data_IF_404485415355
#
_entry.id   IF_404485415355
#
_cell.length_a   1.000
_cell.length_b   1.000
_cell.length_c   1.000
_cell.angle_alpha   90.00
_cell.angle_beta   90.00
_cell.angle_gamma   90.00
#
_symmetry.space_group_name_H-M   'P 1'
#
loop_
_entity.id
_entity.type
_entity.pdbx_description
1 polymer ?
#
# COMPACT_ATOMS: atom_id res chain seq x y z
N UNK A 1 -34.07 -15.51 -0.75
CA UNK A 1 -34.24 -16.07 1.00
C UNK A 1 -32.78 -16.96 0.66
N UNK A 2 -31.69 -16.23 1.16
CA UNK A 2 -30.65 -16.62 1.78
C UNK A 2 -29.52 -15.51 2.43
N UNK A 3 -30.02 -14.96 3.40
CA UNK A 3 -29.74 -13.79 4.55
C UNK A 3 -28.20 -14.63 5.13
N UNK A 4 -27.33 -14.03 4.45
CA UNK A 4 -26.16 -14.46 5.64
C UNK A 4 -26.03 -14.09 6.91
N UNK A 5 -26.40 -14.46 8.21
CA UNK A 5 -26.79 -13.71 9.05
C UNK A 5 -25.44 -13.05 9.64
N UNK A 6 -25.62 -11.67 9.72
CA UNK A 6 -25.19 -10.77 10.16
C UNK A 6 -25.08 -10.94 12.01
N UNK A 7 -25.70 -11.63 12.18
CA UNK A 7 -26.00 -12.17 13.78
C UNK A 7 -25.37 -13.26 14.21
N UNK A 8 -24.04 -14.21 13.47
CA UNK A 8 -23.43 -15.21 14.13
C UNK A 8 -22.07 -14.94 14.05
N UNK A 9 -21.52 -13.77 13.90
CA UNK A 9 -20.15 -12.93 14.27
C UNK A 9 -20.12 -12.52 15.92
N UNK A 10 -20.32 -13.47 17.05
CA UNK A 10 -19.93 -12.62 18.30
C UNK A 10 -18.99 -12.00 18.94
N UNK A 11 -18.73 -10.82 18.09
CA UNK A 11 -17.32 -9.99 17.87
C UNK A 11 -18.64 -8.87 19.28
N UNK A 12 -18.65 -9.65 20.67
CA UNK A 12 -18.23 -8.38 22.26
C UNK A 12 -16.80 -8.52 22.38
N UNK A 13 -16.40 -7.42 22.94
CA UNK A 13 -14.98 -7.41 23.03
C UNK A 13 -15.26 -7.96 24.65
N UNK A 14 -13.99 -8.54 25.12
CA UNK A 14 -13.71 -9.71 26.05
C UNK A 14 -12.26 -9.03 26.67
N UNK A 15 -12.45 -7.85 27.54
CA UNK A 15 -11.90 -7.81 28.68
C UNK A 15 -12.42 -8.62 29.43
N UNK A 16 -11.82 -9.52 30.21
CA UNK A 16 -12.16 -10.13 31.47
C UNK A 16 -11.37 -11.74 31.33
N UNK A 17 -10.62 -12.34 32.47
CA UNK A 17 -10.12 -12.88 32.57
C UNK A 17 -10.99 -14.21 32.11
N UNK A 18 -10.23 -15.05 30.67
CA UNK A 18 -10.08 -16.65 30.95
C UNK A 18 -8.92 -17.33 30.41
N UNK A 19 -8.24 -17.86 31.08
CA UNK A 19 -7.26 -18.96 30.60
C UNK A 19 -7.33 -19.30 29.50
N UNK A 20 -7.03 -18.67 28.23
CA UNK A 20 -5.99 -19.75 26.86
C UNK A 20 -4.85 -20.17 27.64
N UNK A 21 -4.68 -21.31 27.47
CA UNK A 21 -3.33 -21.80 27.50
C UNK A 21 -2.80 -22.14 26.28
N UNK A 22 -2.25 -21.53 25.42
CA UNK A 22 -1.61 -21.73 24.25
C UNK A 22 -0.49 -22.68 23.86
N UNK A 23 -0.52 -23.19 25.05
CA UNK A 23 0.81 -24.51 24.63
C UNK A 23 0.35 -25.79 24.61
N UNK A 24 -1.37 -25.73 25.23
CA UNK A 24 -2.14 -27.25 24.93
C UNK A 24 -2.65 -28.13 23.99
N UNK A 25 -2.90 -27.04 22.70
CA UNK A 25 -3.83 -27.64 21.54
C UNK A 25 -3.69 -26.49 19.94
N UNK A 26 -2.27 -26.83 19.37
CA UNK A 26 -2.50 -26.32 18.00
C UNK A 26 -3.73 -26.26 17.18
N UNK A 27 -4.63 -27.04 17.90
CA UNK A 27 -5.71 -27.26 16.63
C UNK A 27 -7.54 -26.48 17.10
N UNK A 28 -7.26 -25.64 18.14
CA UNK A 28 -8.10 -24.54 18.62
C UNK A 28 -8.23 -23.47 18.24
N UNK A 29 -7.32 -22.55 17.40
CA UNK A 29 -7.73 -21.16 17.19
C UNK A 29 -9.03 -21.21 16.58
N UNK A 30 -9.78 -20.07 17.47
CA UNK A 30 -11.73 -19.85 16.54
C UNK A 30 -10.97 -19.02 15.43
N UNK A 31 -10.22 -18.22 15.36
CA UNK A 31 -10.33 -17.43 14.37
C UNK A 31 -9.51 -18.20 13.34
N UNK A 32 -8.67 -19.20 13.19
CA UNK A 32 -8.44 -20.18 12.15
C UNK A 32 -9.39 -21.35 11.71
N UNK A 33 -10.42 -21.59 11.90
CA UNK A 33 -11.37 -22.49 11.55
C UNK A 33 -12.88 -22.02 11.37
N UNK A 34 -13.21 -20.44 11.03
CA UNK A 34 -14.56 -19.96 10.96
C UNK A 34 -14.51 -19.30 9.78
N UNK A 35 -13.15 -18.90 9.30
CA UNK A 35 -13.46 -17.67 8.62
C UNK A 35 -12.22 -18.05 7.21
N UNK A 36 -11.19 -19.28 6.82
CA UNK A 36 -11.00 -18.92 5.79
C UNK A 36 -9.31 -18.41 5.47
N UNK A 37 -9.08 -18.06 6.57
CA UNK A 37 -7.51 -17.75 6.46
C UNK A 37 -6.87 -18.85 7.56
N UNK A 38 -5.76 -19.26 7.60
CA UNK A 38 -4.84 -20.63 7.61
C UNK A 38 -3.63 -19.42 8.39
N UNK A 39 -3.83 -19.33 10.17
CA UNK A 39 -3.38 -19.05 10.85
C UNK A 39 -2.17 -20.58 11.02
N UNK A 40 -0.89 -20.08 11.19
CA UNK A 40 -0.09 -21.39 11.56
C UNK A 40 1.34 -20.72 12.26
N UNK A 41 1.76 -21.71 12.52
CA UNK A 41 3.00 -21.43 13.38
C UNK A 41 4.71 -21.79 12.69
N UNK A 42 5.04 -20.84 11.56
CA UNK A 42 6.72 -21.48 11.04
C UNK A 42 8.07 -21.26 12.12
N UNK A 43 9.16 -22.32 11.64
CA UNK A 43 10.13 -22.52 12.45
C UNK A 43 11.06 -21.21 12.67
N UNK A 44 11.49 -20.32 13.24
CA UNK A 44 12.26 -19.46 13.35
C UNK A 44 14.05 -19.58 12.30
N UNK A 45 14.09 -19.36 11.09
CA UNK A 45 15.34 -20.27 11.05
C UNK A 45 16.31 -19.11 10.86
N UNK A 46 16.13 -17.99 11.80
CA UNK A 46 16.62 -16.98 11.48
C UNK A 46 18.08 -16.46 13.01
N UNK A 47 17.93 -17.82 13.62
CA UNK A 47 18.01 -17.50 14.83
C UNK A 47 19.86 -17.88 14.76
N UNK A 48 20.69 -17.44 15.18
CA UNK A 48 21.93 -17.55 14.94
C UNK A 48 22.01 -18.04 16.37
N UNK A 49 21.26 -17.80 17.78
CA UNK A 49 21.96 -18.56 18.74
C UNK A 49 21.49 -20.18 19.14
N UNK A 50 20.96 -20.66 17.62
CA UNK A 50 20.35 -22.02 17.65
C UNK A 50 19.03 -22.45 18.62
N UNK A 51 18.53 -21.34 19.14
CA UNK A 51 17.09 -21.75 20.07
C UNK A 51 15.95 -21.58 18.59
N UNK A 52 15.34 -22.72 19.45
CA UNK A 52 13.92 -22.79 18.23
C UNK A 52 12.92 -21.96 18.77
N UNK A 53 12.50 -21.09 17.92
CA UNK A 53 11.34 -20.22 18.19
C UNK A 53 10.49 -20.26 17.09
N UNK A 54 9.32 -19.71 17.69
CA UNK A 54 8.01 -19.98 16.54
C UNK A 54 7.53 -18.57 16.04
N UNK A 55 6.94 -18.22 14.79
CA UNK A 55 6.58 -17.05 14.25
C UNK A 55 5.43 -17.47 13.88
N UNK A 56 4.40 -16.88 13.89
CA UNK A 56 3.07 -16.47 13.87
C UNK A 56 2.64 -15.98 12.12
N UNK A 57 2.32 -16.90 11.72
CA UNK A 57 2.00 -16.37 10.42
C UNK A 57 0.40 -16.16 9.76
N UNK A 58 -0.05 -15.73 9.23
CA UNK A 58 -1.18 -15.58 8.48
C UNK A 58 -0.80 -16.01 6.74
N UNK A 59 -1.72 -16.73 5.65
CA UNK A 59 -1.68 -16.77 4.45
C UNK A 59 -2.94 -16.46 3.76
N UNK A 60 -3.22 -15.74 2.70
CA UNK A 60 -4.42 -16.34 1.58
C UNK A 60 -4.59 -17.57 1.70
N UNK A 61 -6.14 -18.15 1.76
CA UNK A 61 -6.10 -19.33 1.14
C UNK A 61 -6.51 -19.68 -0.48
N UNK A 62 -6.73 -18.13 -0.48
CA UNK A 62 -7.22 -18.04 -2.28
C UNK A 62 -5.71 -17.83 -3.05
N UNK A 63 -4.66 -18.11 -2.70
CA UNK A 63 -3.07 -17.57 -3.76
C UNK A 63 -3.70 -18.93 -4.96
N UNK A 64 -4.30 -19.05 -5.37
CA UNK A 64 -4.68 -20.06 -6.40
C UNK A 64 -3.01 -20.17 -7.65
N UNK A 65 -3.55 -18.76 -7.82
CA UNK A 65 -2.48 -17.99 -9.35
C UNK A 65 -0.93 -18.46 -8.79
N UNK A 66 -0.56 -18.38 -7.68
CA UNK A 66 0.56 -18.76 -7.04
C UNK A 66 0.89 -20.07 -6.88
N UNK A 67 0.23 -20.63 -6.14
CA UNK A 67 0.31 -22.08 -6.03
C UNK A 67 0.34 -23.05 -7.53
N UNK A 68 -0.31 -22.95 -8.60
CA UNK A 68 -0.37 -23.54 -9.92
C UNK A 68 1.09 -22.84 -10.85
N UNK A 69 1.87 -22.01 -9.87
CA UNK A 69 2.64 -21.33 -10.45
C UNK A 69 2.81 -20.44 -11.79
N UNK A 70 1.51 -19.91 -11.68
CA UNK A 70 1.12 -19.02 -12.64
C UNK A 70 1.26 -17.43 -12.69
N UNK A 71 1.50 -17.50 -11.49
CA UNK A 71 2.32 -15.82 -11.06
C UNK A 71 3.06 -15.74 -9.46
N UNK A 72 3.88 -15.05 -9.51
CA UNK A 72 4.80 -15.10 -8.16
C UNK A 72 4.05 -13.95 -7.44
N UNK A 73 3.01 -13.61 -7.71
CA UNK A 73 2.32 -12.14 -6.53
C UNK A 73 1.00 -12.74 -5.83
N UNK A 74 0.40 -12.13 -4.85
CA UNK A 74 -1.40 -12.61 -5.07
C UNK A 74 -2.01 -11.12 -5.29
N UNK A 75 -2.20 -10.17 -5.63
CA UNK A 75 -2.76 -9.44 -5.94
C UNK A 75 -1.52 -7.96 -6.36
N UNK A 76 -2.50 -7.01 -7.24
CA UNK A 76 -2.11 -6.01 -7.76
C UNK A 76 -2.35 -4.63 -6.94
N UNK A 77 -1.55 -3.62 -6.78
CA UNK A 77 -1.79 -2.17 -6.75
C UNK A 77 -1.64 -1.37 -7.33
N UNK A 78 -2.27 -0.67 -7.85
CA UNK A 78 -2.40 0.07 -9.37
C UNK A 78 -2.14 2.08 -9.09
N UNK A 79 -0.92 2.07 -9.54
CA UNK A 79 -0.92 3.87 -9.51
C UNK A 79 -1.33 4.59 -11.10
N UNK A 80 -2.14 4.75 -10.71
CA UNK A 80 -2.81 5.45 -12.07
C UNK A 80 -2.11 6.94 -12.39
N UNK A 81 -1.90 6.85 -13.50
CA UNK A 81 -1.52 8.39 -13.59
C UNK A 81 -2.11 8.95 -14.42
N UNK A 82 -2.90 9.89 -14.15
CA UNK A 82 -4.13 10.73 -15.22
C UNK A 82 -3.85 11.68 -15.76
N UNK A 83 -3.48 12.20 -17.35
CA UNK A 83 -3.35 13.27 -17.93
C UNK A 83 -4.44 13.62 -18.69
N UNK A 84 -4.14 14.86 -18.85
CA UNK A 84 -5.21 15.81 -20.17
C UNK A 84 -4.14 16.66 -21.10
N UNK A 85 -4.40 16.99 -22.35
CA UNK A 85 -3.90 17.93 -22.91
C UNK A 85 -4.30 19.28 -22.18
N UNK A 86 -5.60 19.52 -21.45
CA UNK A 86 -6.31 20.41 -20.97
C UNK A 86 -5.18 21.07 -19.84
N UNK A 87 -4.84 20.40 -19.27
CA UNK A 87 -3.44 20.56 -18.24
C UNK A 87 -2.17 19.97 -18.24
N UNK A 88 -1.56 20.19 -19.21
CA UNK A 88 -0.50 19.01 -19.45
C UNK A 88 0.60 18.67 -18.17
N UNK A 89 0.91 20.28 -17.37
CA UNK A 89 1.92 20.21 -16.27
C UNK A 89 1.57 19.47 -15.36
N UNK A 90 -0.15 19.19 -14.67
CA UNK A 90 -0.54 18.08 -13.57
C UNK A 90 -0.95 16.90 -14.47
N UNK A 91 -0.28 15.89 -13.21
CA UNK A 91 -0.70 14.81 -13.07
C UNK A 91 -1.62 14.32 -11.72
N UNK A 92 -2.97 13.44 -12.02
CA UNK A 92 -3.77 13.09 -11.22
C UNK A 92 -3.47 11.74 -10.96
N UNK A 93 -4.17 11.46 -9.75
CA UNK A 93 -4.17 9.95 -9.31
C UNK A 93 -5.62 9.41 -9.32
N UNK A 94 -6.03 8.18 -9.19
CA UNK A 94 -7.28 7.92 -8.49
C UNK A 94 -7.02 7.08 -7.04
N UNK A 95 -8.26 7.64 -6.15
CA UNK A 95 -7.95 6.92 -4.85
C UNK A 95 -9.32 6.28 -4.97
N UNK A 96 -8.97 5.12 -4.15
CA UNK A 96 -10.03 3.98 -3.89
C UNK A 96 -10.46 4.52 -2.37
N UNK A 97 -12.29 4.58 -1.73
CA UNK A 97 -12.53 4.66 -0.64
C UNK A 97 -13.46 3.24 -0.64
N UNK A 98 -13.03 2.39 0.24
CA UNK A 98 -13.82 1.14 0.60
C UNK A 98 -14.22 0.72 2.39
N UNK A 99 -15.15 0.59 2.79
CA UNK A 99 -15.02 0.16 4.18
C UNK A 99 -14.49 -1.70 4.66
N UNK A 100 -13.57 -1.71 5.25
CA UNK A 100 -12.53 -2.76 5.49
C UNK A 100 -12.64 -3.56 6.78
N UNK A 101 -13.71 -4.38 6.70
CA UNK A 101 -14.11 -5.01 7.83
C UNK A 101 -12.94 -5.24 8.94
N UNK A 102 -11.51 -5.78 8.61
CA UNK A 102 -10.67 -6.04 9.80
C UNK A 102 -10.21 -5.04 10.13
N UNK A 103 -10.37 -3.72 9.76
CA UNK A 103 -10.08 -2.72 10.53
C UNK A 103 -11.13 -1.53 10.54
N UNK A 104 -12.42 -2.16 10.71
CA UNK A 104 -13.61 -1.48 10.78
C UNK A 104 -13.99 0.12 10.71
N UNK A 105 -13.36 -0.24 9.69
CA UNK A 105 -13.51 1.82 9.47
C UNK A 105 -12.97 1.92 7.54
N UNK A 106 -13.56 2.76 6.80
CA UNK A 106 -13.41 3.20 5.66
C UNK A 106 -12.01 3.57 5.21
N UNK A 107 -11.28 2.69 4.28
CA UNK A 107 -9.65 2.97 4.32
C UNK A 107 -9.84 3.38 2.92
N UNK A 108 -8.33 4.35 2.35
CA UNK A 108 -8.20 5.69 1.58
C UNK A 108 -7.25 4.58 0.67
N UNK A 109 -7.36 4.03 -0.65
CA UNK A 109 -6.22 2.90 -1.14
C UNK A 109 -5.75 3.83 -2.64
N UNK A 110 -4.77 2.55 -3.04
CA UNK A 110 -4.68 3.05 -4.63
C UNK A 110 -6.04 1.41 -5.16
N UNK A 111 -6.35 1.60 -6.34
CA UNK A 111 -7.04 0.74 -6.71
C UNK A 111 -6.30 -0.67 -6.64
N UNK A 112 -6.67 -1.56 -6.34
CA UNK A 112 -6.02 -2.81 -6.31
C UNK A 112 -6.78 -4.08 -5.80
N UNK A 113 -6.59 -5.08 -6.64
CA UNK A 113 -6.99 -6.29 -6.67
C UNK A 113 -6.39 -7.92 -6.86
N UNK A 114 -6.89 -8.91 -6.94
CA UNK A 114 -6.25 -10.25 -6.95
C UNK A 114 -6.08 -10.28 -8.05
N UNK A 115 -4.62 -11.15 -8.41
CA UNK A 115 -4.41 -11.75 -9.75
C UNK A 115 -5.02 -13.07 -10.32
N UNK A 116 -6.05 -13.20 -10.71
CA UNK A 116 -6.62 -14.45 -11.46
C UNK A 116 -6.02 -15.71 -12.10
N UNK A 117 -6.49 -16.88 -12.43
CA UNK A 117 -5.41 -17.81 -12.49
C UNK A 117 -5.68 -17.79 -13.98
N UNK A 118 -4.13 -17.83 -14.61
CA UNK A 118 -3.69 -17.67 -15.64
C UNK A 118 -3.90 -16.44 -16.47
N UNK A 119 -4.06 -15.44 -15.64
CA UNK A 119 -3.86 -13.84 -16.03
C UNK A 119 -2.60 -13.36 -15.82
N UNK A 120 -1.81 -12.27 -16.44
CA UNK A 120 -0.55 -11.75 -16.15
C UNK A 120 -1.18 -10.53 -15.12
N UNK A 121 0.14 -10.22 -14.49
CA UNK A 121 -0.06 -9.39 -13.75
C UNK A 121 -0.62 -7.62 -13.85
N UNK A 122 0.04 -7.31 -15.40
CA UNK A 122 -0.06 -6.47 -16.24
C UNK A 122 -2.19 -6.71 -16.22
N UNK A 123 -2.26 -7.41 -17.04
CA UNK A 123 -4.13 -7.79 -17.26
C UNK A 123 -4.66 -7.22 -15.89
N UNK A 124 -4.00 -8.39 -14.93
CA UNK A 124 -5.11 -7.80 -13.51
C UNK A 124 -5.20 -6.51 -13.25
N UNK A 125 -3.75 -5.52 -13.58
CA UNK A 125 -4.07 -4.33 -13.24
C UNK A 125 -5.10 -3.36 -14.12
N UNK A 126 -5.08 -4.14 -15.46
CA UNK A 126 -5.79 -2.94 -16.38
C UNK A 126 -7.11 -3.42 -15.83
N UNK A 127 -7.51 -5.10 -16.02
CA UNK A 127 -8.78 -5.21 -15.42
C UNK A 127 -9.62 -4.49 -14.14
N UNK A 128 -8.55 -4.72 -12.94
CA UNK A 128 -8.74 -4.07 -11.40
C UNK A 128 -9.17 -2.79 -11.84
N UNK A 129 -8.70 -1.91 -12.27
CA UNK A 129 -8.71 -0.35 -12.30
C UNK A 129 -9.81 0.03 -13.33
N UNK A 130 -10.25 -0.98 -14.23
CA UNK A 130 -11.40 -0.84 -14.60
C UNK A 130 -12.66 -1.07 -14.31
N UNK A 131 -12.92 -2.18 -13.73
CA UNK A 131 -13.78 -2.51 -12.47
C UNK A 131 -13.97 -1.60 -11.32
N UNK A 132 -13.16 -1.28 -10.82
CA UNK A 132 -13.03 -0.20 -9.65
C UNK A 132 -13.40 1.26 -10.01
N UNK A 133 -12.85 1.52 -11.01
CA UNK A 133 -12.60 2.99 -11.37
C UNK A 133 -13.36 3.46 -12.48
N UNK A 134 -13.57 2.66 -13.64
CA UNK A 134 -14.36 2.71 -14.71
C UNK A 134 -13.22 3.48 -15.94
N UNK A 135 -11.80 3.79 -15.44
CA UNK A 135 -11.07 4.18 -15.98
C UNK A 135 -10.57 3.08 -16.72
N UNK A 136 -9.95 3.46 -18.28
CA UNK A 136 -8.87 2.55 -19.33
C UNK A 136 -7.88 3.46 -19.40
N UNK A 137 -6.52 2.20 -19.64
CA UNK A 137 -5.43 2.93 -19.59
C UNK A 137 -3.98 2.22 -20.17
N UNK A 138 -2.74 2.24 -19.91
CA UNK A 138 -1.84 1.06 -20.45
C UNK A 138 -1.13 1.14 -19.39
N UNK A 139 -0.56 -0.09 -19.27
CA UNK A 139 1.00 -0.15 -18.23
C UNK A 139 2.11 0.26 -18.56
N UNK A 140 2.40 1.24 -17.65
CA UNK A 140 4.07 2.16 -18.07
C UNK A 140 5.12 1.09 -17.50
N UNK A 141 5.28 0.99 -16.02
CA UNK A 141 5.79 -0.15 -15.36
C UNK A 141 4.77 -1.02 -14.53
N UNK A 142 5.85 -1.56 -14.12
CA UNK A 142 5.43 -2.94 -13.62
C UNK A 142 6.72 -3.29 -12.30
N UNK A 143 6.66 -3.21 -11.02
CA UNK A 143 7.43 -3.11 -10.56
C UNK A 143 8.09 -5.17 -9.71
N UNK A 144 9.32 -5.13 -8.95
CA UNK A 144 9.51 -6.23 -8.55
C UNK A 144 8.35 -6.77 -7.54
N UNK A 145 8.33 -7.84 -6.76
CA UNK A 145 8.07 -8.05 -5.83
C UNK A 145 8.05 -7.50 -4.45
N UNK A 146 6.78 -6.69 -4.48
CA UNK A 146 6.56 -6.15 -3.01
C UNK A 146 5.81 -7.29 -1.60
N UNK A 147 6.32 -7.18 -0.30
CA UNK A 147 5.54 -7.57 0.44
C UNK A 147 4.78 -6.71 1.22
N UNK A 148 3.92 -6.74 2.14
CA UNK A 148 2.30 -6.66 2.22
C UNK A 148 2.88 -6.08 4.39
N UNK A 149 2.86 -6.90 4.58
CA UNK A 149 3.66 -6.90 6.07
C UNK A 149 4.51 -8.24 6.53
N UNK A 150 5.45 -8.18 6.36
CA UNK A 150 6.52 -9.11 6.01
C UNK A 150 6.36 -10.09 7.60
N UNK A 151 5.85 -8.85 8.75
CA UNK A 151 6.12 -9.44 10.47
C UNK A 151 5.49 -10.25 10.39
N UNK A 152 4.21 -10.50 9.58
CA UNK A 152 2.86 -10.97 10.07
C UNK A 152 2.58 -12.37 8.41
N UNK A 153 2.19 -11.32 7.61
CA UNK A 153 1.82 -12.47 6.20
C UNK A 153 2.55 -12.32 5.26
N UNK A 154 2.53 -13.66 4.32
CA UNK A 154 3.12 -13.59 3.13
C UNK A 154 2.67 -13.22 1.93
N UNK A 155 1.95 -12.16 2.22
CA UNK A 155 1.20 -11.39 1.19
C UNK A 155 2.05 -10.83 0.37
N UNK A 156 1.91 -11.49 -0.98
CA UNK A 156 3.39 -10.04 -1.91
C UNK A 156 2.15 -9.74 -3.29
N UNK A 157 2.54 -8.60 -3.56
CA UNK A 157 2.01 -7.77 -4.50
C UNK A 157 3.31 -6.93 -5.11
N UNK A 158 2.84 -6.96 -6.55
CA UNK A 158 3.42 -5.99 -7.25
C UNK A 158 2.84 -4.39 -7.46
N UNK A 159 3.13 -3.31 -7.56
CA UNK A 159 2.59 -2.06 -8.06
C UNK A 159 2.60 -1.89 -9.30
N UNK A 160 2.01 -1.86 -10.22
CA UNK A 160 1.60 -1.08 -11.48
C UNK A 160 1.30 -0.17 -11.64
N UNK A 161 2.06 1.14 -12.88
CA UNK A 161 2.07 2.18 -13.18
C UNK A 161 1.10 2.13 -14.36
N UNK A 162 -0.29 2.91 -14.67
CA UNK A 162 -0.49 3.03 -15.55
C UNK A 162 -1.15 4.07 -15.83
N UNK A 163 -0.89 4.13 -17.22
CA UNK A 163 -0.95 5.97 -17.73
C UNK A 163 -2.62 5.94 -17.95
N UNK A 164 -2.95 7.15 -18.14
CA UNK A 164 -4.89 6.99 -18.58
C UNK A 164 -4.62 8.28 -19.32
N UNK A 165 -5.01 8.29 -20.08
CA UNK A 165 -5.44 9.45 -21.04
C UNK A 165 -6.79 9.96 -20.67
N UNK A 166 -6.78 11.03 -20.50
CA UNK A 166 -8.41 11.77 -19.83
C UNK A 166 -9.08 12.48 -20.80
N UNK A 167 -8.53 12.43 -22.34
CA UNK A 167 -8.90 12.97 -23.71
C UNK A 167 -9.56 11.84 -24.32
N UNK A 168 -9.56 10.76 -23.93
CA UNK A 168 -10.09 9.30 -24.89
C UNK A 168 -11.34 9.48 -24.28
N UNK A 169 -12.09 8.83 -25.30
CA UNK A 169 -13.94 9.02 -25.00
C UNK A 169 -13.96 8.27 -24.10
N UNK A 170 -13.58 7.07 -24.12
CA UNK A 170 -13.63 6.05 -23.04
C UNK A 170 -13.51 6.56 -21.27
N UNK A 171 -12.40 7.76 -21.62
CA UNK A 171 -12.24 8.24 -20.13
C UNK A 171 -13.51 9.68 -19.66
N UNK A 172 -13.61 9.63 -20.76
CA UNK A 172 -14.82 11.36 -20.56
C UNK A 172 -16.18 10.78 -19.32
N UNK A 173 -16.27 9.65 -19.29
CA UNK A 173 -17.58 9.35 -18.58
C UNK A 173 -17.27 7.95 -18.02
N UNK A 174 -16.34 7.48 -17.21
CA UNK A 174 -15.80 6.16 -16.44
C UNK A 174 -16.90 5.95 -15.79
N UNK A 175 -17.47 4.56 -16.26
CA UNK A 175 -18.36 3.83 -15.52
C UNK A 175 -18.04 2.09 -14.77
N UNK A 176 -17.89 2.24 -13.50
CA UNK A 176 -17.70 1.03 -12.97
C UNK A 176 -17.89 -0.49 -12.99
N UNK A 177 -17.37 -1.30 -13.09
CA UNK A 177 -18.19 -2.41 -13.10
C UNK A 177 -17.73 -3.26 -11.39
N UNK A 178 -18.21 -2.98 -10.61
CA UNK A 178 -18.18 -3.58 -9.06
C UNK A 178 -18.81 -4.50 -9.25
N UNK A 179 -18.05 -5.69 -8.14
CA UNK A 179 -19.40 -6.69 -7.78
C UNK A 179 -19.86 -6.47 -6.96
N UNK A 180 -21.04 -7.60 -6.87
CA UNK A 180 -22.17 -7.53 -5.84
C UNK A 180 -21.97 -7.19 -4.65
N UNK A 181 -20.92 -7.17 -3.78
CA UNK A 181 -20.15 -7.35 -2.47
C UNK A 181 -19.28 -5.86 -2.28
N UNK A 182 -18.98 -5.40 -3.78
CA UNK A 182 -18.00 -4.37 -3.56
C UNK A 182 -18.49 -2.64 -3.24
N UNK A 183 -18.77 -2.01 -2.36
CA UNK A 183 -19.00 -0.51 -2.00
C UNK A 183 -17.98 0.09 -2.20
N UNK A 184 -17.27 0.69 -3.62
CA UNK A 184 -16.09 1.52 -3.64
C UNK A 184 -16.26 2.91 -4.65
N UNK A 185 -16.31 4.13 -3.39
CA UNK A 185 -16.00 5.71 -4.04
C UNK A 185 -14.89 6.12 -4.56
N UNK A 186 -14.72 6.23 -5.80
CA UNK A 186 -13.60 6.76 -6.92
C UNK A 186 -13.20 8.45 -6.18
N UNK A 187 -12.25 8.62 -5.93
CA UNK A 187 -11.62 10.23 -6.28
C UNK A 187 -10.56 10.16 -7.06
N UNK A 188 -10.75 11.50 -7.61
CA UNK A 188 -9.34 11.82 -8.47
C UNK A 188 -8.83 12.92 -7.39
N UNK A 189 -7.31 12.65 -7.34
CA UNK A 189 -6.88 13.57 -6.81
C UNK A 189 -5.31 14.15 -7.43
N UNK A 190 -5.03 15.18 -7.78
CA UNK A 190 -3.97 15.82 -7.72
C UNK A 190 -2.48 15.16 -7.29
N UNK A 191 -2.09 14.83 -7.74
CA UNK A 191 -0.55 14.32 -7.16
C UNK A 191 0.44 15.33 -6.16
N UNK A 192 0.74 16.50 -6.49
CA UNK A 192 0.76 17.30 -5.67
C UNK A 192 0.06 18.33 -4.66
N UNK A 193 -1.27 17.50 -4.52
CA UNK A 193 -2.39 18.04 -3.24
C UNK A 193 -2.57 16.28 -2.37
N UNK A 194 -2.02 14.85 -2.94
CA UNK A 194 -2.27 13.99 -2.47
C UNK A 194 -2.16 14.00 -0.72
N UNK A 195 -1.05 14.51 -0.54
CA UNK A 195 -1.05 14.34 1.11
C UNK A 195 -1.60 14.70 1.81
N UNK A 196 -1.79 16.06 1.08
CA UNK A 196 -2.80 16.98 1.96
C UNK A 196 -4.83 16.44 1.86
N UNK A 197 -4.83 15.90 0.40
CA UNK A 197 -6.48 15.19 0.42
C UNK A 197 -6.03 13.58 1.57
N UNK A 198 -4.98 13.18 1.50
CA UNK A 198 -5.40 12.09 2.53
C UNK A 198 -5.12 12.78 4.27
N UNK A 199 -4.77 13.48 4.49
CA UNK A 199 -4.91 14.50 6.32
C UNK A 199 -6.29 14.79 6.05
N UNK A 200 -6.73 15.42 4.69
CA UNK A 200 -8.27 15.59 5.05
C UNK A 200 -9.39 14.69 5.15
N UNK A 201 -9.26 13.82 4.52
CA UNK A 201 -10.31 12.32 4.56
C UNK A 201 -9.76 11.35 5.94
N UNK A 202 -8.72 11.32 6.58
CA UNK A 202 -8.17 11.02 8.21
C UNK A 202 -8.96 11.97 9.05
N UNK A 203 -8.97 12.96 8.84
CA UNK A 203 -10.44 14.18 9.62
C UNK A 203 -11.44 13.47 9.76
N UNK A 204 -11.74 12.76 8.63
CA UNK A 204 -13.18 12.16 8.00
C UNK A 204 -13.67 10.87 8.82
N UNK A 205 -11.98 10.00 9.44
CA UNK A 205 -12.51 9.35 10.09
C UNK A 205 -12.26 8.07 9.40
N UNK A 206 -11.30 8.21 8.00
CA UNK A 206 -11.27 7.58 6.81
C UNK A 206 -9.47 6.93 7.25
N UNK A 207 -8.83 6.17 6.77
CA UNK A 207 -7.53 5.20 6.95
C UNK A 207 -6.95 5.31 5.57
N UNK A 208 -6.19 5.83 5.82
CA UNK A 208 -4.67 5.68 4.53
C UNK A 208 -4.24 4.26 4.93
N UNK A 209 -4.05 3.62 3.92
CA UNK A 209 -3.14 2.37 3.84
C UNK A 209 -1.37 3.19 3.98
N UNK A 210 -0.74 2.22 4.41
CA UNK A 210 0.31 3.00 4.73
C UNK A 210 1.35 3.39 3.29
N UNK A 211 1.31 2.19 2.42
CA UNK A 211 1.75 2.29 1.37
C UNK A 211 1.94 3.74 0.87
N UNK A 212 0.62 3.83 0.49
CA UNK A 212 -0.30 5.40 -0.06
C UNK A 212 0.42 6.44 0.59
N UNK A 213 0.20 6.24 2.13
CA UNK A 213 0.68 7.34 2.60
C UNK A 213 1.97 7.54 2.71
N UNK A 214 2.78 6.93 2.35
CA UNK A 214 4.82 6.73 2.08
C UNK A 214 4.59 7.30 0.83
N UNK A 215 3.81 6.60 -0.17
CA UNK A 215 4.23 8.01 -1.78
C UNK A 215 4.04 9.27 -1.34
N UNK A 216 2.79 9.31 -1.04
CA UNK A 216 2.16 10.86 -0.69
C UNK A 216 2.89 11.69 0.38
N UNK A 217 3.88 11.18 1.65
CA UNK A 217 5.37 12.08 1.56
C UNK A 217 6.18 12.32 0.92
N UNK A 218 6.65 10.91 0.08
CA UNK A 218 7.51 10.92 -0.88
C UNK A 218 7.64 11.88 -1.80
N UNK A 219 6.00 11.93 -2.43
CA UNK A 219 5.95 12.99 -3.49
C UNK A 219 6.12 14.59 -2.89
N UNK A 220 5.41 14.44 -1.97
CA UNK A 220 5.74 16.01 -0.86
C UNK A 220 6.95 16.44 -1.00
N UNK A 221 8.03 15.19 -0.23
CA UNK A 221 9.71 15.81 0.04
C UNK A 221 10.23 15.85 -1.40
N UNK A 222 9.91 15.10 -2.75
CA UNK A 222 10.53 15.10 -3.67
C UNK A 222 10.46 16.38 -4.63
N UNK A 223 9.09 17.05 -4.43
CA UNK A 223 8.51 18.20 -5.11
C UNK A 223 9.17 19.58 -4.37
N UNK A 224 9.35 19.16 -2.88
CA UNK A 224 10.24 20.16 -2.37
C UNK A 224 11.48 19.81 -2.10
N UNK A 225 12.08 19.36 -2.61
CA UNK A 225 13.55 18.93 -2.96
C UNK A 225 13.98 20.17 -4.50
N UNK A 226 12.95 20.07 -5.51
CA UNK A 226 13.32 20.50 -6.72
C UNK A 226 13.19 22.43 -5.99
N UNK A 227 12.37 22.96 -5.12
CA UNK A 227 12.40 24.24 -4.99
C UNK A 227 14.03 24.81 -4.27
N UNK A 228 14.71 23.51 -3.89
CA UNK A 228 16.25 23.83 -2.93
C UNK A 228 17.16 23.96 -4.22
N UNK A 229 16.61 23.00 -5.32
CA UNK A 229 18.20 22.78 -6.47
C UNK A 229 17.69 23.91 -7.15
N UNK A 230 16.57 24.86 -8.05
CA UNK A 230 16.51 25.39 -8.50
C UNK A 230 17.01 26.73 -7.48
N UNK A 231 17.09 26.62 -6.18
CA UNK A 231 17.49 28.11 -5.74
C UNK A 231 18.54 27.83 -5.54
N UNK A 232 19.61 26.78 -5.75
CA UNK A 232 21.13 26.92 -6.04
C UNK A 232 21.43 26.79 -7.02
N UNK A 233 20.33 26.95 -8.53
CA UNK A 233 20.93 27.58 -9.61
C UNK A 233 22.02 28.19 -9.84
N UNK A 234 22.80 28.15 -10.31
CA UNK A 234 23.90 29.74 -10.45
C UNK A 234 23.10 30.17 -11.56
N UNK A 235 23.04 31.88 -11.16
CA UNK A 235 22.55 32.77 -12.25
C UNK A 235 22.97 32.63 -13.50
N UNK A 236 22.26 33.15 -14.48
CA UNK A 236 22.42 33.29 -16.32
C UNK A 236 23.46 33.68 -16.28
N UNK A 237 24.99 32.75 -16.09
CA UNK A 237 26.33 32.89 -16.60
C UNK A 237 27.52 31.88 -16.43
N UNK A 238 26.87 30.86 -16.51
CA UNK A 238 27.72 29.37 -16.60
C UNK A 238 27.18 28.67 -17.28
N UNK A 239 28.42 28.18 -18.36
CA UNK A 239 27.35 26.99 -19.67
C UNK A 239 27.74 25.75 -19.33
N UNK A 240 27.38 25.31 -19.00
CA UNK A 240 27.64 23.72 -18.88
C UNK A 240 26.42 22.57 -18.54
N UNK A 241 26.03 21.79 -19.25
CA UNK A 241 24.94 21.41 -19.50
C UNK A 241 24.56 20.47 -18.54
N UNK A 242 22.92 19.80 -18.31
CA UNK A 242 22.67 18.89 -17.35
C UNK A 242 23.00 17.38 -17.45
N UNK A 243 23.14 16.57 -16.62
CA UNK A 243 23.35 15.29 -15.88
C UNK A 243 24.50 14.74 -15.86
N UNK A 244 24.68 14.75 -14.49
CA UNK A 244 25.29 13.68 -13.97
C UNK A 244 25.17 13.23 -12.74
N UNK A 245 23.68 12.52 -12.37
CA UNK A 245 23.64 12.23 -10.41
C UNK A 245 23.01 10.72 -10.87
N UNK A 246 23.59 9.91 -10.77
CA UNK A 246 23.89 8.25 -10.41
C UNK A 246 24.75 7.56 -11.03
N UNK A 247 25.97 7.69 -10.11
CA UNK A 247 27.25 6.63 -9.80
C UNK A 247 28.17 7.38 -8.91
N UNK A 248 28.13 7.16 -7.89
CA UNK A 248 28.90 7.22 -6.88
C UNK A 248 28.36 6.73 -5.34
N UNK A 249 27.69 5.50 -5.37
CA UNK A 249 27.78 5.33 -4.36
C UNK A 249 28.02 3.43 -4.35
N UNK A 250 28.54 3.37 -4.93
CA UNK A 250 29.20 1.87 -4.82
C UNK A 250 30.74 1.22 -5.28
N UNK A 251 31.99 2.31 -5.30
CA UNK A 251 33.12 2.20 -5.34
C UNK A 251 33.40 3.41 -3.73
N UNK A 252 33.12 3.17 -2.86
CA UNK A 252 35.07 3.23 -1.96
C UNK A 252 34.48 2.99 -0.60
N UNK A 253 35.37 1.50 -0.61
CA UNK A 253 35.40 1.22 0.97
C UNK A 253 36.75 1.36 1.47
N UNK A 254 36.76 1.97 2.19
CA UNK A 254 38.32 2.22 2.98
C UNK A 254 38.90 3.54 3.83
N UNK A 255 39.01 3.27 5.52
CA UNK A 255 39.62 4.49 5.42
C UNK A 255 39.51 5.86 6.17
N UNK A 256 39.29 5.83 7.69
CA UNK A 256 39.92 6.72 8.35
C UNK A 256 39.32 8.14 8.43
N UNK A 257 38.73 8.44 9.66
CA UNK A 257 38.89 10.15 9.98
C UNK A 257 37.74 10.76 10.68
N UNK A 258 37.93 10.42 12.11
CA UNK A 258 37.43 11.52 12.92
C UNK A 258 36.88 12.79 13.02
N UNK A 259 35.75 13.29 13.23
CA UNK A 259 35.09 14.57 13.38
C UNK A 259 33.66 15.16 13.53
N UNK A 260 32.96 15.19 14.18
CA UNK A 260 31.52 16.16 14.40
C UNK A 260 30.25 15.75 14.21
N UNK A 261 29.71 14.97 15.37
CA UNK A 261 28.53 14.41 15.69
C UNK A 261 28.06 16.19 16.05
N UNK A 262 26.99 16.09 14.75
CA UNK A 262 25.80 17.22 15.28
C UNK A 262 24.57 16.26 15.30
N UNK A 263 23.93 16.57 16.25
CA UNK A 263 22.90 16.07 16.55
C UNK A 263 22.02 16.90 16.42
N UNK A 264 20.92 16.44 15.73
CA UNK A 264 19.46 17.19 15.17
C UNK A 264 18.82 16.79 16.09
N UNK A 265 18.37 17.52 17.15
CA UNK A 265 17.37 16.99 18.35
C UNK A 265 16.11 17.24 17.39
N UNK A 266 15.42 16.33 17.13
CA UNK A 266 13.47 16.41 17.15
C UNK A 266 13.21 16.22 18.79
N UNK A 267 13.09 16.86 19.09
CA UNK A 267 12.07 17.38 20.77
C UNK A 267 11.34 17.99 20.21
N UNK A 268 9.79 17.05 20.54
CA UNK A 268 8.03 17.58 20.15
C UNK A 268 8.09 16.52 21.04
N UNK A 269 6.80 16.53 22.25
CA UNK A 269 6.25 15.77 22.70
C UNK A 269 5.00 15.85 22.41
N UNK A 270 4.69 14.29 22.01
CA UNK A 270 3.16 14.06 21.82
C UNK A 270 2.31 14.10 22.84
N UNK A 271 1.02 14.69 22.92
CA UNK A 271 0.31 14.69 24.41
C UNK A 271 0.09 13.38 24.22
N UNK A 272 0.27 12.61 25.60
CA UNK A 272 -0.92 11.34 26.36
C UNK A 272 -2.04 12.07 26.39
N UNK A 273 -3.29 11.19 25.97
CA UNK A 273 -3.76 10.70 25.87
C UNK A 273 -4.77 10.31 27.29
N UNK A 274 -4.63 11.48 27.95
CA UNK A 274 -5.61 10.78 29.75
C UNK A 274 -6.79 10.76 29.28
N UNK A 275 -7.34 9.55 29.14
CA UNK A 275 -8.44 8.88 29.89
C UNK A 275 -9.26 10.08 30.93
N UNK A 276 -9.91 10.64 30.58
CA UNK A 276 -11.03 11.16 31.37
C UNK A 276 -12.82 10.51 31.92
N UNK A 277 -12.68 10.00 32.65
CA UNK A 277 -14.36 9.03 33.00
C UNK A 277 -15.47 8.55 32.58
#
# INVERSE_FOLDING_TARGET
>A
MALANASQCGCRSIHGDSGCDWKASPQRCPLCYEGGCPCGSLPDKGDETGRDRRWDSVSRTTRRAVATGATDVDAVAILALLRSSLNPGRAETLLVQQFRPPVDCPTIELPAGLVDEGETVEEAALRELKEETGYVGTVAECSGVLTMSPGLCDEMIRLVVVEVDLDRPENQSPEQQLEETERIAVRRVPLDQLLQELEALTREGCMPIAGLHFLAVGLRLGLLQRFFSDALAPGPGAGGGPLHLCQRALESGGSGGSGGRRSILFSSPLPCFSRSS
#
